data_IF_720650598792
#
_entry.id   IF_720650598792
#
_cell.length_a   1.000
_cell.length_b   1.000
_cell.length_c   1.000
_cell.angle_alpha   90.00
_cell.angle_beta   90.00
_cell.angle_gamma   90.00
#
_symmetry.space_group_name_H-M   'P 1'
#
loop_
_entity.id
_entity.type
_entity.pdbx_description
1 polymer ?
#
# COMPACT_ATOMS: atom_id res chain seq x y z
N UNK A 1 11.18 -24.33 22.67
CA UNK A 1 10.47 -23.17 21.42
C UNK A 1 11.34 -22.32 20.93
N UNK A 2 10.70 -20.71 21.86
CA UNK A 2 11.39 -19.56 21.47
C UNK A 2 13.25 -19.83 20.91
N UNK A 3 13.88 -20.19 21.90
CA UNK A 3 14.93 -20.53 21.54
C UNK A 3 15.57 -21.60 20.57
N UNK A 4 14.60 -22.50 19.81
CA UNK A 4 15.14 -23.21 18.78
C UNK A 4 15.06 -22.26 17.26
N UNK A 5 13.94 -21.66 17.61
CA UNK A 5 13.72 -20.53 16.45
C UNK A 5 14.54 -19.55 15.90
N UNK A 6 15.52 -19.43 17.11
CA UNK A 6 16.31 -19.11 16.55
C UNK A 6 17.87 -19.17 15.60
N UNK A 7 17.68 -20.78 15.76
CA UNK A 7 18.12 -21.49 14.44
C UNK A 7 17.84 -21.86 13.07
N UNK A 8 16.81 -21.06 12.84
CA UNK A 8 16.01 -21.68 11.88
C UNK A 8 16.59 -20.50 10.68
N UNK A 9 16.48 -20.75 9.49
CA UNK A 9 17.53 -19.43 8.43
C UNK A 9 15.75 -18.86 8.06
N UNK A 10 15.80 -18.14 9.19
CA UNK A 10 14.04 -16.69 8.27
C UNK A 10 14.85 -16.19 7.15
N UNK A 11 13.93 -16.20 6.44
CA UNK A 11 14.11 -15.57 4.70
C UNK A 11 13.34 -13.92 4.78
N UNK A 12 13.69 -13.24 3.99
CA UNK A 12 13.18 -12.36 4.45
C UNK A 12 12.00 -12.54 3.28
N UNK A 13 10.99 -11.67 3.46
CA UNK A 13 9.77 -11.65 2.79
C UNK A 13 9.24 -10.33 2.73
N UNK A 14 9.14 -9.99 0.98
CA UNK A 14 7.75 -8.57 0.86
C UNK A 14 7.64 -8.95 -0.21
N UNK A 15 6.31 -7.80 -0.26
CA UNK A 15 5.64 -8.05 -1.85
C UNK A 15 4.31 -6.80 -0.79
N UNK A 16 4.08 -6.75 -1.99
CA UNK A 16 2.48 -5.67 -2.01
C UNK A 16 1.65 -5.51 -0.21
N UNK A 17 1.30 -6.94 0.20
CA UNK A 17 1.01 -8.08 0.92
C UNK A 17 1.38 -7.25 2.08
N UNK A 18 3.00 -7.68 2.52
CA UNK A 18 4.00 -8.06 3.49
C UNK A 18 5.25 -7.62 3.12
N UNK A 19 5.47 -7.47 4.58
CA UNK A 19 6.93 -7.28 5.05
C UNK A 19 7.13 -7.76 6.54
N UNK A 20 8.29 -9.19 6.58
CA UNK A 20 7.92 -10.02 7.77
C UNK A 20 9.42 -10.73 7.12
N UNK A 21 9.73 -11.67 8.00
CA UNK A 21 10.82 -12.89 7.96
C UNK A 21 10.09 -13.95 8.28
N UNK A 22 10.31 -15.19 7.13
CA UNK A 22 9.26 -16.47 7.61
C UNK A 22 10.70 -17.40 7.91
N UNK A 23 10.66 -18.36 8.47
CA UNK A 23 11.36 -19.80 8.24
C UNK A 23 11.04 -20.32 7.82
N UNK A 24 11.78 -21.81 7.17
CA UNK A 24 10.67 -23.00 6.62
C UNK A 24 10.46 -23.62 6.86
N UNK A 25 9.47 -24.34 6.19
CA UNK A 25 8.17 -25.18 6.94
C UNK A 25 8.93 -26.02 8.40
N UNK A 26 8.17 -25.81 9.37
CA UNK A 26 8.61 -26.31 10.84
C UNK A 26 8.28 -27.81 10.72
N UNK A 27 7.75 -28.53 9.84
CA UNK A 27 7.67 -30.09 9.97
C UNK A 27 9.04 -30.41 9.38
N UNK A 28 9.47 -30.22 8.03
CA UNK A 28 10.72 -30.17 7.40
C UNK A 28 11.59 -29.95 8.50
N UNK A 29 11.87 -28.56 8.69
CA UNK A 29 12.87 -27.99 9.52
C UNK A 29 13.23 -28.69 11.09
N UNK A 30 12.56 -28.60 11.38
CA UNK A 30 12.76 -29.45 13.30
C UNK A 30 13.44 -30.68 12.84
N UNK A 31 13.23 -31.13 11.77
CA UNK A 31 14.26 -32.69 12.07
C UNK A 31 15.48 -32.50 11.46
N UNK A 32 15.24 -31.57 10.30
CA UNK A 32 16.32 -31.31 9.78
C UNK A 32 17.66 -30.75 11.05
N UNK A 33 17.22 -29.70 11.78
CA UNK A 33 18.08 -29.05 12.67
C UNK A 33 17.87 -29.75 13.78
N UNK A 34 17.46 -30.88 13.90
CA UNK A 34 17.81 -31.53 15.29
C UNK A 34 16.70 -30.95 16.27
N UNK A 35 15.86 -30.03 16.22
CA UNK A 35 15.16 -28.96 17.08
C UNK A 35 13.84 -29.86 17.79
N UNK A 36 14.21 -30.50 19.13
CA UNK A 36 13.07 -31.74 19.97
C UNK A 36 12.06 -30.81 20.21
N UNK A 37 12.72 -29.30 20.88
CA UNK A 37 10.74 -28.73 21.04
C UNK A 37 10.14 -28.02 20.64
N UNK A 38 10.49 -27.95 18.97
CA UNK A 38 9.92 -27.44 18.46
C UNK A 38 9.33 -28.90 17.24
N UNK A 39 9.85 -30.22 17.14
CA UNK A 39 9.23 -31.15 16.65
C UNK A 39 8.15 -31.82 17.73
N UNK A 40 8.38 -31.56 19.00
CA UNK A 40 7.24 -31.66 20.15
C UNK A 40 6.02 -30.92 20.03
N UNK A 41 6.27 -29.43 19.83
CA UNK A 41 5.29 -28.61 20.02
C UNK A 41 4.28 -28.99 18.24
N UNK A 42 4.93 -28.89 16.82
CA UNK A 42 4.52 -29.55 15.83
C UNK A 42 3.13 -30.88 15.72
N UNK A 43 3.97 -31.98 16.63
CA UNK A 43 3.49 -33.19 16.77
C UNK A 43 2.13 -33.39 18.01
N UNK A 44 2.08 -32.18 18.87
CA UNK A 44 1.04 -31.59 19.79
C UNK A 44 -0.20 -30.82 18.63
N UNK A 45 0.42 -30.40 18.21
CA UNK A 45 -0.79 -29.34 17.55
C UNK A 45 -1.64 -30.30 16.28
N UNK A 46 -0.63 -31.29 16.09
CA UNK A 46 -0.83 -32.03 14.66
C UNK A 46 -1.03 -33.22 15.25
N UNK A 47 -1.38 -33.38 16.69
CA UNK A 47 -1.78 -35.28 16.89
C UNK A 47 -3.56 -35.14 17.00
N UNK A 48 -3.66 -36.82 16.64
CA UNK A 48 -4.78 -37.01 16.52
C UNK A 48 -6.09 -36.53 17.33
N UNK A 49 -5.38 -35.82 18.69
CA UNK A 49 -6.29 -35.81 20.05
C UNK A 49 -6.51 -34.13 19.55
N UNK A 50 -5.50 -33.53 19.65
CA UNK A 50 -5.75 -31.90 19.24
C UNK A 50 -6.56 -31.71 18.07
N UNK A 51 -6.47 -32.42 17.04
CA UNK A 51 -6.98 -32.15 15.50
C UNK A 51 -8.81 -32.37 16.57
N UNK A 52 -9.25 -33.76 16.84
CA UNK A 52 -10.24 -34.01 17.20
C UNK A 52 -10.94 -33.37 18.39
N UNK A 53 -10.06 -32.32 19.34
CA UNK A 53 -10.52 -31.24 20.23
C UNK A 53 -10.87 -30.29 19.70
N UNK A 54 -9.82 -29.70 18.17
CA UNK A 54 -10.69 -28.75 17.68
C UNK A 54 -11.77 -28.52 16.58
N UNK A 55 -11.92 -30.06 15.87
CA UNK A 55 -13.30 -30.49 15.79
C UNK A 55 -14.47 -29.95 16.19
N UNK A 56 -14.52 -30.57 17.49
CA UNK A 56 -15.27 -30.77 18.54
C UNK A 56 -15.33 -29.09 19.30
N UNK A 57 -14.78 -28.80 18.86
CA UNK A 57 -14.87 -26.88 19.29
C UNK A 57 -15.40 -25.99 18.52
N UNK A 58 -15.13 -26.49 17.35
CA UNK A 58 -15.26 -25.78 16.12
C UNK A 58 -16.81 -26.34 15.41
N UNK A 59 -16.71 -27.57 15.05
CA UNK A 59 -17.84 -28.21 14.74
C UNK A 59 -17.14 -27.89 13.07
N UNK A 60 -16.04 -28.02 13.15
CA UNK A 60 -15.19 -27.74 11.66
C UNK A 60 -14.79 -29.01 11.35
N UNK A 61 -15.27 -29.68 10.24
CA UNK A 61 -14.28 -31.23 9.67
C UNK A 61 -12.70 -30.62 9.58
N UNK A 62 -11.66 -31.57 10.19
CA UNK A 62 -10.58 -31.20 9.90
C UNK A 62 -9.54 -32.48 9.43
N UNK A 63 -8.63 -32.28 8.35
CA UNK A 63 -7.65 -33.19 8.29
C UNK A 63 -6.56 -33.56 8.98
N UNK A 64 -6.49 -34.58 9.49
CA UNK A 64 -5.52 -35.38 10.63
C UNK A 64 -4.12 -35.28 10.10
N UNK A 65 -3.56 -35.20 8.90
CA UNK A 65 -2.53 -35.41 7.99
C UNK A 65 -1.87 -34.31 7.85
N UNK A 66 -2.42 -33.48 7.83
CA UNK A 66 -1.73 -32.49 6.37
C UNK A 66 -1.35 -31.08 7.71
N UNK A 67 0.07 -31.06 7.66
CA UNK A 67 0.82 -30.27 8.52
C UNK A 67 1.08 -29.06 7.66
N UNK A 68 1.07 -28.06 8.36
CA UNK A 68 0.83 -26.82 7.66
C UNK A 68 1.65 -25.66 8.83
N UNK A 69 2.99 -25.14 9.14
CA UNK A 69 3.08 -24.75 10.39
C UNK A 69 4.83 -23.56 9.92
N UNK A 70 4.74 -22.71 10.29
CA UNK A 70 5.77 -21.90 10.15
C UNK A 70 5.98 -20.81 11.12
N UNK A 71 6.98 -20.48 11.32
CA UNK A 71 7.64 -19.33 12.00
C UNK A 71 7.73 -17.82 11.32
N UNK A 72 6.94 -16.79 11.88
CA UNK A 72 7.04 -15.70 11.39
C UNK A 72 7.78 -14.54 12.46
N UNK A 73 8.67 -13.63 11.41
CA UNK A 73 9.35 -12.66 12.44
C UNK A 73 8.80 -11.56 12.14
N UNK A 74 8.33 -10.61 12.35
CA UNK A 74 8.58 -9.04 12.00
C UNK A 74 8.92 -8.22 12.66
N UNK A 75 9.89 -7.72 12.23
CA UNK A 75 10.60 -6.31 12.72
C UNK A 75 10.28 -5.27 12.54
N UNK A 76 11.37 -4.13 13.88
CA UNK A 76 10.03 -3.04 13.25
C UNK A 76 10.03 -2.17 12.10
N UNK A 77 8.33 -1.72 11.90
CA UNK A 77 8.08 -1.52 10.55
C UNK A 77 7.61 -2.57 9.57
N UNK A 78 7.80 -3.58 10.18
CA UNK A 78 7.07 -5.15 9.18
C UNK A 78 5.45 -5.31 9.96
N UNK A 79 4.62 -6.34 8.74
CA UNK A 79 3.45 -5.75 8.67
C UNK A 79 3.21 -7.07 7.60
N UNK A 80 1.69 -7.29 7.98
CA UNK A 80 1.03 -8.35 6.87
C UNK A 80 -0.16 -7.48 6.60
N UNK A 81 -1.06 -7.09 5.48
CA UNK A 81 -2.08 -6.14 5.54
C UNK A 81 -3.49 -7.27 5.19
N UNK A 82 -4.47 -6.22 5.26
CA UNK A 82 -6.27 -6.99 4.93
C UNK A 82 -6.27 -7.86 4.12
N UNK A 83 -6.18 -9.62 4.78
CA UNK A 83 -6.54 -10.44 3.84
C UNK A 83 -7.34 -11.54 4.36
N UNK A 84 -8.01 -12.69 3.71
CA UNK A 84 -8.70 -13.41 4.15
C UNK A 84 -8.31 -15.06 4.74
N UNK A 85 -6.90 -15.14 4.06
CA UNK A 85 -6.39 -16.86 4.17
C UNK A 85 -6.95 -17.83 3.06
N UNK A 86 -8.19 -17.12 2.68
CA UNK A 86 -9.09 -18.50 1.90
C UNK A 86 -8.61 -18.67 0.41
N UNK A 87 -7.56 -18.98 0.79
CA UNK A 87 -6.85 -19.95 -0.38
C UNK A 87 -7.38 -21.48 -1.39
N UNK A 88 -8.14 -21.18 -2.43
CA UNK A 88 -9.07 -22.43 -3.07
C UNK A 88 -8.27 -22.76 -4.12
N UNK A 89 -7.32 -23.40 -3.81
CA UNK A 89 -6.82 -24.20 -5.25
C UNK A 89 -7.67 -25.57 -5.62
N UNK A 90 -7.87 -26.03 -4.09
CA UNK A 90 -8.18 -27.29 -4.48
C UNK A 90 -9.75 -27.90 -3.30
N UNK A 91 -10.21 -28.98 -3.29
CA UNK A 91 -11.24 -29.55 -2.80
C UNK A 91 -11.14 -29.59 -1.24
N UNK A 92 -9.94 -29.38 -0.89
CA UNK A 92 -9.18 -29.67 0.44
C UNK A 92 -8.38 -28.21 0.89
N UNK A 93 -8.61 -27.73 1.89
CA UNK A 93 -7.52 -26.67 2.32
C UNK A 93 -7.66 -25.65 3.65
N UNK A 94 -7.58 -24.92 3.60
CA UNK A 94 -7.37 -24.02 4.67
C UNK A 94 -8.63 -23.62 5.89
N UNK A 95 -8.93 -24.30 6.79
CA UNK A 95 -10.10 -24.57 7.42
C UNK A 95 -10.14 -23.55 8.92
N UNK A 96 -9.07 -23.84 9.71
CA UNK A 96 -8.78 -23.11 10.91
C UNK A 96 -7.39 -22.17 10.93
N UNK A 97 -7.13 -20.86 11.15
CA UNK A 97 -5.90 -20.24 11.04
C UNK A 97 -5.72 -20.34 12.67
N UNK A 98 -4.17 -20.37 12.76
CA UNK A 98 -3.71 -20.38 14.20
C UNK A 98 -2.21 -19.40 14.48
N UNK A 99 -2.26 -18.81 15.45
CA UNK A 99 -1.09 -18.30 15.92
C UNK A 99 -0.65 -18.44 17.23
N UNK A 100 0.66 -18.90 17.56
CA UNK A 100 1.05 -19.05 18.79
C UNK A 100 2.31 -17.84 18.76
N UNK A 101 1.59 -16.77 19.71
CA UNK A 101 2.19 -15.75 19.93
C UNK A 101 3.66 -15.87 20.96
N UNK A 102 5.04 -15.47 20.54
CA UNK A 102 6.09 -15.94 21.05
C UNK A 102 6.99 -14.11 21.25
N UNK A 103 6.46 -13.23 21.35
CA UNK A 103 6.40 -12.09 22.00
C UNK A 103 7.20 -11.87 23.18
N UNK A 104 8.26 -11.04 24.07
CA UNK A 104 8.28 -10.53 24.94
C UNK A 104 7.15 -10.47 26.21
N UNK A 105 7.30 -10.64 26.98
CA UNK A 105 6.31 -10.94 28.55
C UNK A 105 5.70 -9.53 28.39
N UNK A 106 5.87 -8.86 28.25
CA UNK A 106 5.84 -6.94 28.60
C UNK A 106 5.44 -6.58 27.22
N UNK A 107 5.15 -7.29 26.15
CA UNK A 107 4.20 -6.58 25.11
C UNK A 107 2.87 -5.70 25.05
N UNK A 108 2.55 -4.77 24.29
CA UNK A 108 1.51 -3.99 24.54
C UNK A 108 1.08 -3.15 23.48
N UNK A 109 0.34 -2.80 23.60
CA UNK A 109 -0.78 -2.15 22.24
C UNK A 109 0.75 -0.85 21.72
N UNK A 110 1.48 -0.43 22.78
CA UNK A 110 2.21 0.70 21.55
C UNK A 110 3.47 0.45 21.39
N UNK A 111 3.65 -1.58 21.26
CA UNK A 111 4.67 -2.02 20.47
C UNK A 111 4.26 -2.41 18.73
N UNK A 112 3.09 -2.24 18.56
CA UNK A 112 2.07 -2.83 17.22
C UNK A 112 2.53 -3.91 17.61
N UNK A 113 2.32 -4.31 15.79
CA UNK A 113 2.09 -6.08 15.70
C UNK A 113 0.64 -6.67 15.98
N UNK A 114 -0.65 -6.32 16.46
CA UNK A 114 -2.05 -6.45 16.82
C UNK A 114 -2.59 -7.58 15.69
N UNK A 115 -3.08 -8.59 15.74
CA UNK A 115 -4.08 -9.39 14.70
C UNK A 115 -5.02 -8.17 14.94
N UNK A 116 -5.61 -7.43 13.85
CA UNK A 116 -6.73 -6.87 13.48
C UNK A 116 -7.85 -7.53 12.91
N UNK A 117 -8.91 -7.52 13.26
CA UNK A 117 -10.46 -8.35 12.30
C UNK A 117 -11.15 -7.32 12.01
N UNK A 118 -11.68 -7.31 10.72
CA UNK A 118 -12.56 -6.63 9.97
C UNK A 118 -13.67 -6.51 10.02
N UNK A 119 -15.04 -5.58 9.94
CA UNK A 119 -15.83 -5.73 9.48
C UNK A 119 -15.85 -6.16 8.34
N UNK A 120 -17.04 -6.74 7.47
CA UNK A 120 -17.20 -6.85 6.23
C UNK A 120 -18.54 -5.79 5.97
N UNK A 121 -18.82 -5.11 4.79
CA UNK A 121 -19.47 -4.61 4.15
C UNK A 121 -21.19 -5.42 3.37
N UNK A 122 -22.37 -4.88 3.06
CA UNK A 122 -23.09 -5.66 2.39
C UNK A 122 -22.60 -6.30 1.24
N UNK A 123 -21.74 -6.55 0.35
CA UNK A 123 -20.80 -7.10 -0.46
C UNK A 123 -19.85 -7.96 -0.37
N UNK A 124 -19.69 -8.00 1.02
CA UNK A 124 -18.74 -9.13 1.42
C UNK A 124 -17.48 -8.63 1.53
N UNK A 125 -17.33 -6.90 1.42
CA UNK A 125 -15.89 -6.40 0.93
C UNK A 125 -15.22 -5.96 3.09
N UNK A 126 -13.69 -5.73 2.94
CA UNK A 126 -13.81 -5.54 4.34
C UNK A 126 -14.10 -4.30 4.49
N UNK A 127 -14.42 -3.64 5.57
CA UNK A 127 -14.36 -1.97 5.69
C UNK A 127 -13.67 -1.75 6.98
N UNK A 128 -14.10 -1.22 8.34
CA UNK A 128 -13.41 -1.17 9.63
C UNK A 128 -12.88 -2.30 10.30
N UNK A 129 -11.66 -1.78 11.05
CA UNK A 129 -11.11 -2.43 12.35
C UNK A 129 -11.80 -2.85 13.01
N UNK A 130 -12.62 -3.96 13.58
CA UNK A 130 -13.87 -3.67 14.87
C UNK A 130 -13.06 -4.66 16.06
N UNK A 131 -12.09 -5.16 15.73
CA UNK A 131 -11.40 -5.57 16.64
C UNK A 131 -9.87 -6.06 16.80
N UNK A 132 -8.79 -5.82 17.79
CA UNK A 132 -7.52 -5.81 17.90
C UNK A 132 -6.94 -6.67 18.83
N UNK A 133 -6.42 -7.15 18.33
CA UNK A 133 -5.59 -8.16 19.70
C UNK A 133 -4.32 -8.02 19.88
N UNK A 134 -4.18 -7.13 20.89
CA UNK A 134 -2.35 -7.38 21.11
C UNK A 134 -1.75 -8.64 21.49
N UNK A 135 -0.92 -9.21 20.95
CA UNK A 135 -0.34 -10.39 20.71
C UNK A 135 0.49 -10.46 22.37
N UNK A 136 -0.03 -11.54 23.11
CA UNK A 136 1.01 -11.75 24.51
C UNK A 136 1.72 -12.97 24.73
N UNK A 137 2.59 -13.18 25.13
CA UNK A 137 3.19 -14.80 25.35
C UNK A 137 2.94 -16.19 25.61
N UNK A 138 2.85 -16.36 25.16
CA UNK A 138 2.06 -18.02 25.38
C UNK A 138 0.60 -18.05 24.87
N UNK A 139 0.04 -17.11 23.92
CA UNK A 139 -1.27 -17.34 23.54
C UNK A 139 -1.50 -18.02 22.31
N UNK A 140 -2.28 -18.73 22.25
CA UNK A 140 -2.77 -19.41 21.30
C UNK A 140 -4.48 -18.91 20.76
N UNK A 141 -4.00 -17.98 19.53
CA UNK A 141 -5.27 -17.11 18.60
C UNK A 141 -5.76 -18.04 17.32
N UNK A 142 -6.79 -18.70 17.31
CA UNK A 142 -7.63 -19.07 16.38
C UNK A 142 -8.90 -18.94 15.90
N UNK A 143 -8.94 -19.14 14.48
CA UNK A 143 -10.33 -18.30 13.91
C UNK A 143 -10.26 -19.29 12.84
N UNK A 144 -11.42 -19.26 12.22
CA UNK A 144 -12.52 -19.92 10.89
C UNK A 144 -11.90 -19.43 9.68
N UNK A 145 -11.47 -20.00 8.68
CA UNK A 145 -10.63 -19.02 7.59
C UNK A 145 -12.51 -19.71 6.94
N UNK A 146 -12.14 -18.43 5.49
CA UNK A 146 -13.46 -18.38 5.14
C UNK A 146 -13.46 -17.27 4.14
N UNK A 147 -14.37 -16.83 3.03
CA UNK A 147 -14.45 -15.55 2.16
C UNK A 147 -14.59 -14.30 3.14
N UNK A 148 -14.56 -14.07 4.39
CA UNK A 148 -14.80 -12.79 5.17
C UNK A 148 -14.41 -12.88 6.54
N UNK A 149 -13.09 -14.10 6.05
CA UNK A 149 -12.61 -13.77 8.13
C UNK A 149 -11.09 -13.05 7.44
N UNK A 150 -11.56 -11.57 7.10
CA UNK A 150 -10.40 -10.40 6.97
C UNK A 150 -9.87 -9.76 8.21
N UNK A 151 -8.00 -9.79 7.42
CA UNK A 151 -7.64 -9.36 8.95
C UNK A 151 -5.80 -9.38 8.79
N UNK A 152 -5.39 -8.62 9.45
CA UNK A 152 -4.08 -8.41 9.43
C UNK A 152 -3.18 -8.26 10.56
N UNK A 153 -1.46 -8.51 10.48
CA UNK A 153 -0.80 -7.58 11.40
C UNK A 153 -0.55 -6.33 11.40
N UNK A 154 -0.94 -5.26 12.26
CA UNK A 154 -0.47 -4.54 12.24
C UNK A 154 0.73 -4.26 12.27
N UNK A 155 1.25 -3.15 12.07
CA UNK A 155 2.63 -2.42 12.01
C UNK A 155 3.26 -2.82 13.16
N UNK A 156 4.63 -3.45 13.54
CA UNK A 156 5.11 -3.88 14.62
C UNK A 156 6.63 -2.18 14.81
N UNK A 157 6.41 -1.48 15.76
CA UNK A 157 6.68 -0.36 16.51
C UNK A 157 8.30 -1.00 17.32
N UNK A 158 7.85 -2.02 18.00
CA UNK A 158 9.18 -2.15 18.82
C UNK A 158 10.78 -2.96 18.16
N UNK A 159 11.59 -2.30 18.68
CA UNK A 159 12.55 -2.42 17.48
C UNK A 159 13.14 -4.50 17.63
N UNK A 160 12.65 -5.18 19.05
CA UNK A 160 13.07 -6.39 19.63
C UNK A 160 12.55 -7.23 18.13
N UNK A 161 11.11 -7.04 17.83
CA UNK A 161 10.52 -7.31 16.21
C UNK A 161 9.48 -8.61 17.06
N UNK A 162 8.39 -8.92 16.92
CA UNK A 162 7.41 -9.78 16.83
C UNK A 162 7.37 -10.81 16.07
N UNK A 163 7.50 -12.11 17.18
CA UNK A 163 8.09 -13.47 16.75
C UNK A 163 6.25 -14.09 17.14
N UNK A 164 6.02 -15.26 16.33
CA UNK A 164 5.29 -15.70 16.32
C UNK A 164 5.39 -17.58 15.57
N UNK A 165 4.72 -18.43 16.23
CA UNK A 165 4.38 -19.46 15.30
C UNK A 165 3.19 -19.45 14.44
N UNK A 166 2.60 -19.56 13.60
CA UNK A 166 1.44 -19.80 12.57
C UNK A 166 1.28 -20.82 11.65
N UNK A 167 0.20 -21.23 11.14
CA UNK A 167 -0.25 -22.62 10.28
C UNK A 167 -1.78 -22.66 10.37
N UNK A 168 -2.33 -23.48 9.50
CA UNK A 168 -3.71 -23.80 9.06
C UNK A 168 -3.88 -25.00 9.69
N UNK A 169 -4.91 -26.13 10.26
CA UNK A 169 -5.74 -27.23 10.22
C UNK A 169 -6.79 -26.78 8.74
N UNK A 170 -6.21 -27.73 8.26
CA UNK A 170 -6.78 -28.24 6.95
C UNK A 170 -8.30 -29.03 7.09
N UNK A 171 -8.75 -28.77 5.89
CA UNK A 171 -10.37 -30.01 5.50
C UNK A 171 -11.15 -29.50 4.72
N UNK A 172 -12.36 -30.18 4.59
CA UNK A 172 -12.89 -29.89 3.29
C UNK A 172 -13.63 -28.27 3.57
N UNK A 173 -13.25 -27.89 1.77
CA UNK A 173 -13.58 -26.40 1.38
C UNK A 173 -15.29 -26.25 1.03
N UNK A 174 -15.75 -25.61 1.79
CA UNK A 174 -17.66 -25.38 1.11
C UNK A 174 -17.20 -24.33 -0.26
N UNK A 175 -18.29 -24.82 -0.78
CA UNK A 175 -18.40 -24.09 -2.49
C UNK A 175 -18.36 -22.74 -2.09
N UNK A 176 -17.88 -22.16 -2.52
CA UNK A 176 -17.54 -20.27 -3.08
C UNK A 176 -18.97 -20.01 -3.48
N UNK A 177 -18.81 -18.97 -3.11
CA UNK A 177 -19.94 -17.94 -3.51
C UNK A 177 -19.19 -16.86 -4.60
N UNK A 178 -19.29 -16.80 -6.17
CA UNK A 178 -18.47 -15.92 -7.25
C UNK A 178 -18.86 -14.33 -6.17
N UNK A 179 -16.90 -14.37 -5.98
CA UNK A 179 -17.13 -12.64 -5.50
C UNK A 179 -17.21 -11.32 -6.83
N UNK A 180 -17.98 -10.55 -6.57
CA UNK A 180 -18.14 -9.60 -7.47
C UNK A 180 -16.71 -8.93 -8.10
N UNK A 181 -16.60 -8.71 -8.72
CA UNK A 181 -15.22 -7.63 -9.23
C UNK A 181 -15.48 -6.38 -8.37
N UNK A 182 -14.45 -5.57 -7.90
CA UNK A 182 -14.67 -4.75 -7.61
C UNK A 182 -13.67 -3.15 -8.19
N UNK A 183 -15.15 -2.78 -8.73
CA UNK A 183 -14.58 -1.52 -9.77
C UNK A 183 -13.78 0.05 -9.06
N UNK A 184 -12.69 0.00 -9.51
CA UNK A 184 -11.52 0.90 -9.36
C UNK A 184 -12.20 2.12 -9.45
N UNK A 185 -12.30 2.92 -8.43
CA UNK A 185 -12.50 4.36 -8.29
C UNK A 185 -10.89 5.00 -8.92
N UNK A 186 -11.44 6.42 -9.63
CA UNK A 186 -12.09 7.07 -10.09
C UNK A 186 -12.90 6.56 -11.61
N UNK A 187 -13.83 6.94 -11.68
CA UNK A 187 -14.32 6.80 -13.31
C UNK A 187 -13.67 7.45 -14.33
N UNK A 188 -13.72 6.76 -15.46
CA UNK A 188 -12.59 7.78 -16.46
C UNK A 188 -13.41 9.12 -17.10
N UNK A 189 -12.80 10.35 -16.93
CA UNK A 189 -13.43 11.81 -17.92
C UNK A 189 -12.55 11.69 -19.05
N UNK A 190 -13.31 12.63 -19.87
CA UNK A 190 -12.55 12.87 -21.42
C UNK A 190 -12.05 14.24 -21.33
N UNK A 191 -10.77 14.05 -21.70
CA UNK A 191 -9.71 15.30 -21.53
C UNK A 191 -10.24 16.49 -22.55
N UNK A 192 -10.59 17.42 -22.07
CA UNK A 192 -10.97 18.85 -22.53
C UNK A 192 -10.41 20.13 -22.15
N UNK A 193 -10.78 20.99 -22.95
CA UNK A 193 -9.97 22.33 -23.29
C UNK A 193 -8.56 22.51 -23.75
N UNK A 194 -8.48 23.31 -24.48
CA UNK A 194 -7.07 23.69 -25.03
C UNK A 194 -6.13 24.43 -24.23
N UNK A 195 -4.91 24.02 -23.32
CA UNK A 195 -4.95 25.02 -22.93
C UNK A 195 -3.43 25.75 -23.48
N UNK A 196 -2.94 26.65 -23.19
CA UNK A 196 -2.00 27.56 -23.05
C UNK A 196 -0.19 26.33 -22.27
N UNK A 197 -0.23 25.51 -22.34
CA UNK A 197 0.81 24.96 -21.94
C UNK A 197 2.24 25.29 -21.16
N UNK A 198 3.03 26.47 -21.43
CA UNK A 198 3.24 27.35 -21.22
C UNK A 198 3.40 28.02 -20.16
N UNK A 199 1.94 28.21 -19.30
CA UNK A 199 1.60 28.77 -18.50
C UNK A 199 1.93 27.95 -17.51
N UNK A 200 2.06 26.67 -17.63
CA UNK A 200 2.11 25.68 -16.25
C UNK A 200 3.50 24.90 -16.71
N UNK A 201 3.97 24.68 -17.25
CA UNK A 201 5.21 23.78 -17.79
C UNK A 201 6.20 24.68 -17.97
N UNK A 202 7.81 24.05 -17.23
CA UNK A 202 8.45 24.79 -17.79
C UNK A 202 9.16 24.44 -19.12
N UNK A 203 9.58 25.72 -19.61
CA UNK A 203 9.81 25.70 -21.35
C UNK A 203 10.82 24.78 -21.86
N UNK A 204 11.24 24.18 -20.89
CA UNK A 204 12.33 23.13 -21.43
C UNK A 204 11.80 21.63 -21.80
N UNK A 205 10.65 21.76 -21.80
CA UNK A 205 9.42 20.40 -22.11
C UNK A 205 8.64 20.76 -22.51
N UNK A 206 8.72 21.96 -23.32
CA UNK A 206 7.57 22.55 -24.69
C UNK A 206 8.45 21.85 -25.84
N UNK A 207 9.91 22.46 -26.28
CA UNK A 207 10.34 22.74 -27.30
C UNK A 207 10.92 21.25 -28.11
N UNK A 208 10.39 21.41 -29.39
CA UNK A 208 10.76 20.12 -30.65
C UNK A 208 11.89 19.15 -30.00
N UNK A 209 12.97 19.88 -30.24
CA UNK A 209 14.14 19.34 -29.84
C UNK A 209 13.85 18.10 -28.51
N UNK A 210 13.70 19.11 -27.37
CA UNK A 210 13.04 18.42 -26.24
C UNK A 210 12.12 17.37 -25.89
N UNK A 211 11.03 17.37 -26.83
CA UNK A 211 10.10 16.21 -26.72
C UNK A 211 10.44 15.33 -28.06
N UNK A 212 11.42 15.66 -28.49
CA UNK A 212 12.10 14.43 -29.50
C UNK A 212 13.40 13.62 -28.79
N UNK A 213 13.68 13.84 -27.62
CA UNK A 213 14.79 13.51 -26.39
C UNK A 213 14.04 12.57 -25.64
N UNK A 214 12.42 13.47 -25.13
CA UNK A 214 12.01 12.60 -24.19
C UNK A 214 11.10 11.16 -24.74
N UNK A 215 11.08 11.41 -26.57
CA UNK A 215 10.15 10.64 -27.12
C UNK A 215 10.93 9.17 -26.88
N UNK A 216 12.83 9.85 -27.56
CA UNK A 216 13.28 8.85 -27.75
C UNK A 216 13.64 8.04 -26.14
N UNK A 217 13.50 8.58 -25.01
CA UNK A 217 14.13 7.91 -24.10
C UNK A 217 12.33 7.25 -23.70
N UNK A 218 11.85 7.21 -23.74
CA UNK A 218 10.33 7.00 -23.91
C UNK A 218 9.98 5.67 -24.42
N UNK A 219 10.47 5.42 -26.17
CA UNK A 219 10.76 4.33 -26.76
C UNK A 219 11.41 3.23 -26.36
N UNK A 220 12.76 3.76 -25.47
CA UNK A 220 13.94 2.92 -25.16
C UNK A 220 13.44 2.54 -23.78
N UNK A 221 12.48 2.30 -22.88
CA UNK A 221 12.48 2.13 -21.45
C UNK A 221 10.88 2.24 -21.02
N UNK A 222 9.89 2.26 -22.03
CA UNK A 222 8.44 2.38 -22.00
C UNK A 222 8.30 3.21 -20.31
N UNK A 223 9.09 4.51 -19.74
CA UNK A 223 8.90 5.22 -18.72
C UNK A 223 9.76 6.12 -18.60
N UNK A 224 9.63 7.23 -18.14
CA UNK A 224 10.44 8.70 -18.10
C UNK A 224 10.30 9.15 -16.70
N UNK A 225 11.14 9.93 -15.69
CA UNK A 225 10.65 10.59 -15.11
C UNK A 225 11.15 12.12 -15.68
N UNK A 226 10.58 13.26 -15.29
CA UNK A 226 10.65 14.84 -15.89
C UNK A 226 10.98 15.47 -14.70
N UNK A 227 11.92 16.04 -14.24
CA UNK A 227 12.19 16.57 -12.56
C UNK A 227 12.21 18.40 -12.88
N UNK A 228 11.76 19.37 -12.09
CA UNK A 228 10.97 20.26 -11.42
C UNK A 228 10.48 20.65 -13.34
N UNK A 229 9.03 19.87 -13.51
CA UNK A 229 8.37 19.89 -14.57
C UNK A 229 7.19 21.39 -14.48
N UNK A 230 6.96 21.37 -13.51
CA UNK A 230 5.98 22.57 -13.45
C UNK A 230 6.85 23.68 -13.11
N UNK A 231 6.25 24.99 -13.23
CA UNK A 231 6.47 26.49 -13.77
C UNK A 231 6.99 26.53 -11.71
N UNK A 232 8.31 27.13 -11.27
CA UNK A 232 8.30 27.41 -9.47
C UNK A 232 7.28 27.59 -8.80
N UNK A 233 6.99 29.05 -9.72
CA UNK A 233 6.01 29.40 -8.74
C UNK A 233 4.31 28.98 -8.92
N UNK A 234 4.16 27.96 -9.56
CA UNK A 234 2.56 27.63 -9.41
C UNK A 234 3.03 26.55 -9.01
N UNK A 235 4.31 25.90 -8.58
CA UNK A 235 4.81 24.85 -7.77
C UNK A 235 4.48 25.08 -6.23
N UNK A 236 5.46 26.29 -6.37
CA UNK A 236 5.09 26.55 -4.56
C UNK A 236 4.01 27.22 -4.30
N UNK A 237 2.99 28.01 -5.27
CA UNK A 237 1.68 27.82 -4.25
C UNK A 237 1.05 26.77 -5.02
N UNK A 238 1.16 25.92 -5.18
CA UNK A 238 0.29 24.65 -5.18
C UNK A 238 0.81 23.66 -3.70
N UNK A 239 1.93 23.52 -3.12
CA UNK A 239 2.60 23.55 -1.94
C UNK A 239 1.76 24.13 -1.00
N UNK A 240 1.86 25.37 -1.13
CA UNK A 240 1.31 26.42 -0.10
C UNK A 240 -0.22 26.23 -0.15
N UNK A 241 -1.02 26.13 -0.76
CA UNK A 241 -2.76 25.51 -0.99
C UNK A 241 -2.63 24.32 -0.39
N UNK A 242 -1.92 22.72 -0.29
CA UNK A 242 -2.56 22.04 0.22
C UNK A 242 -1.59 21.71 1.98
N UNK A 243 -0.49 22.05 1.78
CA UNK A 243 -0.04 22.58 3.47
C UNK A 243 -0.89 23.87 4.35
N UNK A 244 -1.19 24.57 3.37
CA UNK A 244 -2.26 25.53 5.03
C UNK A 244 -3.39 25.12 4.98
N UNK A 245 -4.15 24.60 3.64
CA UNK A 245 -5.30 24.35 3.75
C UNK A 245 -5.71 22.75 3.07
N UNK A 246 -5.55 21.82 3.41
CA UNK A 246 -5.51 20.48 3.28
C UNK A 246 -6.97 20.60 2.31
N UNK A 247 -6.58 19.93 1.09
CA UNK A 247 -8.63 19.76 0.63
C UNK A 247 -9.05 18.05 1.57
N UNK A 248 -10.33 18.80 1.29
CA UNK A 248 -11.18 17.83 2.03
C UNK A 248 -11.28 16.23 0.82
N UNK A 249 -11.43 15.18 2.13
CA UNK A 249 -10.99 13.66 1.30
C UNK A 249 -11.58 13.06 1.94
N UNK A 250 -11.97 11.47 1.38
CA UNK A 250 -12.18 10.87 2.42
C UNK A 250 -10.90 9.32 2.05
N UNK A 251 -10.99 8.41 3.38
CA UNK A 251 -10.13 7.42 3.24
C UNK A 251 -10.81 6.11 1.95
N UNK A 252 -10.17 5.63 1.21
CA UNK A 252 -10.88 4.88 -0.01
C UNK A 252 -10.56 3.36 -0.01
N UNK A 253 -11.40 2.37 0.02
CA UNK A 253 -10.76 1.20 0.19
C UNK A 253 -11.27 0.25 -0.74
N UNK A 254 -11.68 -1.29 -0.74
CA UNK A 254 -11.51 -1.53 0.50
C UNK A 254 -10.22 -1.93 1.29
N UNK A 255 -10.21 -2.04 2.46
CA UNK A 255 -8.39 -2.41 3.01
C UNK A 255 -7.95 -3.60 2.19
N UNK A 256 -8.65 -4.60 1.78
CA UNK A 256 -8.20 -5.64 1.01
C UNK A 256 -7.40 -5.36 -0.60
N UNK A 257 -7.89 -3.96 -1.25
CA UNK A 257 -7.22 -3.34 -2.15
C UNK A 257 -6.28 -2.00 -2.23
N UNK A 258 -7.18 -1.26 -1.52
CA UNK A 258 -5.88 0.35 -1.24
C UNK A 258 -6.54 0.53 0.25
N UNK A 259 -6.01 1.74 0.84
CA UNK A 259 -6.23 2.36 1.86
C UNK A 259 -5.42 3.67 1.88
N UNK A 260 -6.26 4.75 1.05
CA UNK A 260 -5.39 6.35 1.25
C UNK A 260 -6.33 7.11 1.32
N UNK A 261 -5.97 8.36 1.12
CA UNK A 261 -7.08 9.86 1.16
C UNK A 261 -7.61 9.88 -0.24
N UNK A 262 -8.39 9.55 -0.83
CA UNK A 262 -9.20 10.49 -2.01
C UNK A 262 -8.95 12.09 -1.58
N UNK A 263 -9.08 13.02 -2.27
CA UNK A 263 -9.21 14.09 -2.47
C UNK A 263 -10.80 14.76 -3.08
N UNK A 264 -11.55 15.86 -2.99
CA UNK A 264 -12.73 15.81 -3.50
C UNK A 264 -12.42 17.20 -3.76
N UNK A 265 -11.68 17.01 -5.46
CA UNK A 265 -11.63 18.15 -6.45
C UNK A 265 -12.94 18.86 -6.48
N UNK A 266 -13.16 20.20 -6.14
CA UNK A 266 -14.39 20.97 -6.28
C UNK A 266 -14.26 21.36 -8.63
N UNK A 267 -15.43 21.42 -8.06
CA UNK A 267 -15.99 21.58 -9.84
C UNK A 267 -14.92 22.42 -10.81
N UNK A 268 -14.41 22.04 -11.63
CA UNK A 268 -13.05 22.34 -12.24
C UNK A 268 -13.42 23.31 -13.33
N UNK A 269 -15.15 23.50 -13.27
CA UNK A 269 -15.34 24.47 -14.13
C UNK A 269 -15.29 26.29 -13.67
N UNK A 270 -15.24 26.04 -12.20
CA UNK A 270 -16.07 27.23 -11.55
C UNK A 270 -14.49 27.41 -10.19
N UNK A 271 -14.08 26.62 -10.13
CA UNK A 271 -13.03 27.16 -9.44
C UNK A 271 -12.06 27.27 -9.85
N UNK A 272 -11.02 28.18 -9.31
CA UNK A 272 -9.73 29.05 -9.83
C UNK A 272 -8.46 28.91 -8.91
N UNK A 273 -8.89 27.84 -7.58
CA UNK A 273 -7.64 27.32 -7.10
C UNK A 273 -6.66 26.62 -8.24
N UNK A 274 -5.26 26.81 -7.38
CA UNK A 274 -3.90 25.96 -7.42
C UNK A 274 -4.28 24.44 -8.06
N UNK A 275 -4.94 23.82 -7.26
CA UNK A 275 -5.26 22.24 -7.80
C UNK A 275 -6.15 22.63 -8.45
N UNK A 276 -7.70 22.90 -8.78
CA UNK A 276 -8.21 23.27 -10.23
C UNK A 276 -7.89 23.42 -11.09
N UNK A 277 -6.80 24.46 -10.86
CA UNK A 277 -5.72 24.47 -12.23
C UNK A 277 -4.71 23.63 -12.66
N UNK A 278 -4.78 23.01 -11.63
CA UNK A 278 -3.77 21.70 -12.36
C UNK A 278 -4.22 20.57 -12.53
N UNK A 279 -5.67 20.19 -11.74
CA UNK A 279 -6.49 19.16 -12.19
C UNK A 279 -6.78 19.35 -13.83
N UNK A 280 -7.35 20.76 -14.04
CA UNK A 280 -7.44 21.23 -15.54
C UNK A 280 -6.55 20.60 -16.65
N UNK A 281 -5.04 21.44 -15.89
CA UNK A 281 -3.92 20.80 -16.98
C UNK A 281 -3.62 19.20 -17.42
N UNK A 282 -3.74 18.97 -16.31
CA UNK A 282 -3.24 17.17 -16.43
C UNK A 282 -4.85 16.49 -16.96
N UNK A 283 -6.01 17.06 -17.04
CA UNK A 283 -7.07 16.44 -17.70
C UNK A 283 -7.04 17.07 -19.14
N UNK A 284 -6.06 18.08 -19.63
CA UNK A 284 -6.75 18.82 -20.86
C UNK A 284 -6.38 18.04 -22.18
N UNK A 285 -6.95 18.45 -23.15
CA UNK A 285 -6.74 18.16 -24.27
C UNK A 285 -5.25 18.55 -24.80
N UNK A 286 -5.15 19.79 -24.19
CA UNK A 286 -3.51 20.25 -24.79
C UNK A 286 -2.33 19.18 -24.30
N UNK A 287 -2.86 18.92 -22.54
CA UNK A 287 -2.12 17.81 -22.40
C UNK A 287 -1.85 16.05 -22.81
N UNK A 288 -2.81 15.90 -23.11
CA UNK A 288 -3.31 14.89 -23.93
C UNK A 288 -2.24 14.72 -24.98
N UNK A 289 -2.25 15.91 -26.01
CA UNK A 289 -1.63 16.29 -27.12
C UNK A 289 -0.35 16.06 -27.12
N UNK A 290 0.42 16.74 -26.09
CA UNK A 290 1.75 16.84 -25.58
C UNK A 290 2.47 15.25 -24.78
N UNK A 291 1.30 14.66 -24.28
CA UNK A 291 1.80 12.67 -24.05
C UNK A 291 1.74 11.97 -25.32
N UNK A 292 1.05 12.38 -26.21
CA UNK A 292 0.52 11.57 -27.51
C UNK A 292 2.57 12.20 -28.11
N UNK A 293 3.02 13.33 -28.01
CA UNK A 293 3.64 13.45 -28.68
C UNK A 293 5.33 12.80 -27.62
N UNK A 294 5.18 12.66 -26.07
CA UNK A 294 6.53 12.83 -25.60
C UNK A 294 5.99 10.87 -25.70
N UNK A 295 5.34 9.85 -26.33
CA UNK A 295 4.86 8.95 -26.08
C UNK A 295 4.57 7.89 -27.57
N UNK A 296 4.55 8.62 -28.32
CA UNK A 296 3.91 7.97 -29.55
C UNK A 296 2.62 7.33 -29.67
N UNK A 297 2.14 7.15 -28.37
CA UNK A 297 0.58 6.75 -28.30
C UNK A 297 -0.44 7.29 -28.51
N UNK A 298 -1.06 6.70 -29.59
CA UNK A 298 -2.47 7.88 -29.89
C UNK A 298 -3.51 8.15 -29.49
N UNK A 299 -4.73 8.77 -29.50
CA UNK A 299 -6.09 8.75 -28.99
C UNK A 299 -6.08 8.72 -27.22
N UNK A 300 -5.51 9.23 -27.08
CA UNK A 300 -5.31 9.48 -25.41
C UNK A 300 -6.30 10.67 -24.71
N UNK A 301 -7.35 10.27 -25.37
CA UNK A 301 -9.07 11.39 -24.78
C UNK A 301 -9.18 10.94 -23.85
N UNK A 302 -8.98 10.26 -23.06
CA UNK A 302 -9.94 9.35 -21.86
C UNK A 302 -8.51 9.00 -20.70
N UNK A 303 -9.05 9.64 -19.13
CA UNK A 303 -8.21 9.32 -18.28
C UNK A 303 -9.15 8.86 -17.09
N UNK A 304 -8.35 8.16 -16.29
CA UNK A 304 -8.76 7.79 -14.72
C UNK A 304 -8.02 8.85 -14.51
N UNK A 305 -8.54 10.13 -13.31
CA UNK A 305 -7.70 11.09 -12.61
C UNK A 305 -8.12 11.06 -11.22
N UNK A 306 -7.18 11.62 -10.60
CA UNK A 306 -7.33 11.58 -8.80
C UNK A 306 -6.01 12.71 -8.50
N UNK A 307 -6.54 13.21 -7.37
CA UNK A 307 -5.95 13.83 -6.15
C UNK A 307 -5.30 12.41 -5.05
N UNK A 308 -4.32 12.35 -4.17
CA UNK A 308 -4.73 11.54 -3.58
C UNK A 308 -3.65 11.44 -2.67
N UNK A 309 -3.51 10.95 -1.60
CA UNK A 309 -2.43 10.95 -0.33
C UNK A 309 -2.39 9.75 0.54
N UNK A 310 -1.15 9.38 0.35
CA UNK A 310 -0.81 8.46 1.45
C UNK A 310 0.13 8.64 2.37
N UNK A 311 -0.78 9.01 4.00
CA UNK A 311 -0.06 8.76 5.05
C UNK A 311 0.25 7.77 5.55
N UNK A 312 1.27 7.67 6.56
CA UNK A 312 1.52 6.57 7.38
C UNK A 312 0.83 5.53 7.68
N UNK A 313 0.29 3.85 7.42
CA UNK A 313 -0.33 3.11 7.08
C UNK A 313 -1.19 3.12 5.94
N UNK A 314 -0.86 3.84 4.92
CA UNK A 314 -1.92 3.82 3.85
C UNK A 314 -0.85 2.92 2.77
N UNK A 315 -1.56 2.59 2.01
CA UNK A 315 -1.15 1.69 0.73
C UNK A 315 -2.46 1.52 -0.47
N UNK A 316 -1.34 0.76 -1.74
CA UNK A 316 -2.37 -0.27 -2.33
C UNK A 316 -2.11 -1.69 -2.80
N UNK A 317 -2.57 -2.80 -3.44
CA UNK A 317 -2.66 -3.68 -3.31
C UNK A 317 -2.91 -4.49 -4.67
N UNK A 318 -2.30 -5.66 -5.12
CA UNK A 318 -2.43 -6.12 -6.09
C UNK A 318 -3.73 -7.10 -5.64
N UNK A 319 -4.65 -6.91 -6.55
CA UNK A 319 -5.86 -8.22 -5.86
C UNK A 319 -6.61 -8.75 -7.18
N UNK A 320 -7.03 -9.98 -7.32
CA UNK A 320 -7.80 -10.40 -8.77
C UNK A 320 -8.94 -9.80 -8.73
N UNK A 321 -9.80 -9.15 -8.02
CA UNK A 321 -11.08 -8.94 -8.01
C UNK A 321 -11.04 -7.25 -8.54
N UNK A 322 -9.90 -6.67 -8.59
CA UNK A 322 -9.49 -5.45 -8.72
C UNK A 322 -8.28 -4.95 -9.96
N UNK A 323 -8.67 -5.33 -11.38
CA UNK A 323 -8.05 -5.15 -12.21
C UNK A 323 -7.54 -4.29 -13.09
N UNK A 324 -6.64 -3.96 -12.79
CA UNK A 324 -6.23 -2.47 -13.47
C UNK A 324 -6.01 -2.59 -14.83
N UNK A 325 -6.59 -1.99 -15.78
CA UNK A 325 -6.53 -1.84 -17.08
C UNK A 325 -5.26 -1.31 -17.82
N UNK A 326 -4.65 -2.31 -19.01
CA UNK A 326 -3.47 -1.36 -19.42
C UNK A 326 -3.48 0.31 -19.93
N UNK A 327 -2.30 0.45 -19.79
CA UNK A 327 -2.50 2.30 -20.17
C UNK A 327 -1.47 3.13 -19.70
N UNK A 328 -1.33 4.38 -19.88
CA UNK A 328 0.11 5.39 -19.90
C UNK A 328 -0.45 5.93 -18.55
N UNK A 329 0.40 5.40 -17.43
CA UNK A 329 0.19 5.79 -16.20
C UNK A 329 0.68 7.46 -16.23
N UNK A 330 0.60 8.06 -15.77
CA UNK A 330 1.04 9.89 -15.51
C UNK A 330 1.08 10.17 -14.07
N UNK A 331 2.22 10.22 -13.28
CA UNK A 331 2.30 10.36 -11.53
C UNK A 331 2.87 12.11 -11.56
N UNK A 332 2.30 13.21 -11.12
CA UNK A 332 2.82 14.17 -10.67
C UNK A 332 2.78 14.05 -8.99
N UNK A 333 3.95 13.67 -8.99
CA UNK A 333 4.11 13.55 -6.79
C UNK A 333 4.67 14.93 -6.07
N UNK A 334 4.05 15.08 -5.00
CA UNK A 334 4.78 16.15 -4.18
C UNK A 334 4.58 15.86 -2.86
N UNK A 335 5.77 15.17 -1.95
CA UNK A 335 6.16 14.60 -0.87
C UNK A 335 5.87 16.04 0.09
N UNK A 336 5.10 15.82 1.14
CA UNK A 336 4.10 17.26 2.10
C UNK A 336 4.90 16.67 3.23
N UNK A 337 5.21 17.54 4.12
CA UNK A 337 5.95 17.58 5.34
C UNK A 337 4.95 17.03 6.45
N UNK A 338 4.51 15.72 7.30
CA UNK A 338 3.36 15.29 8.26
C UNK A 338 3.21 16.73 8.74
N UNK A 339 2.14 17.33 9.04
CA UNK A 339 1.52 18.41 9.89
C UNK A 339 1.31 18.18 10.93
N UNK A 340 2.26 18.17 11.81
CA UNK A 340 2.07 18.08 13.68
C UNK A 340 0.77 18.70 14.18
N UNK A 341 0.69 18.08 14.81
CA UNK A 341 -0.63 18.42 15.30
C UNK A 341 -0.08 20.09 16.13
N UNK A 342 -0.10 20.83 15.98
CA UNK A 342 -0.11 22.14 17.04
C UNK A 342 -0.18 21.75 18.43
N UNK A 343 1.04 21.24 19.18
CA UNK A 343 1.14 21.48 20.87
C UNK A 343 0.04 22.73 20.81
N UNK A 344 -1.11 21.98 21.77
CA UNK A 344 -1.45 23.22 22.66
C UNK A 344 -0.94 23.52 23.70
N UNK A 345 0.32 23.77 23.81
CA UNK A 345 0.83 24.34 25.44
C UNK A 345 0.85 25.47 25.36
N UNK A 346 -0.35 25.76 25.92
CA UNK A 346 -0.57 27.34 26.69
C UNK A 346 -0.14 27.01 28.12
N UNK A 347 1.21 27.65 27.81
CA UNK A 347 2.04 28.23 28.95
C UNK A 347 2.00 29.74 28.43
N UNK A 348 1.18 30.78 28.66
CA UNK A 348 1.94 32.12 28.68
C UNK A 348 3.07 32.29 29.65
N UNK A 349 4.13 32.50 28.87
CA UNK A 349 5.20 33.31 29.02
C UNK A 349 5.44 34.88 28.43
N UNK A 350 4.96 36.02 28.55
CA UNK A 350 5.26 37.30 27.70
C UNK A 350 6.62 37.38 27.78
N UNK A 351 7.50 37.56 26.57
CA UNK A 351 8.58 38.00 26.03
C UNK A 351 8.43 38.68 24.44
N UNK A 352 7.87 40.20 24.24
CA UNK A 352 8.18 40.72 23.13
C UNK A 352 9.43 40.72 22.41
N UNK A 353 9.53 39.98 21.51
CA UNK A 353 10.57 40.17 20.58
C UNK A 353 9.91 39.95 19.29
N UNK A 354 9.38 41.40 18.37
CA UNK A 354 9.16 41.34 16.80
C UNK A 354 10.65 40.54 16.08
N UNK A 355 9.87 39.26 15.73
CA UNK A 355 11.32 38.68 14.89
C UNK A 355 10.68 38.32 13.51
N UNK A 356 11.21 38.95 12.57
CA UNK A 356 11.03 39.00 11.10
C UNK A 356 10.13 37.77 10.70
N UNK A 357 9.27 37.50 10.07
CA UNK A 357 8.83 36.58 9.49
C UNK A 357 9.57 36.10 7.84
N UNK A 358 10.31 35.22 8.19
CA UNK A 358 11.11 34.58 7.58
C UNK A 358 10.57 33.93 6.49
N UNK A 359 10.71 34.16 5.43
CA UNK A 359 9.82 33.77 3.99
C UNK A 359 10.96 32.96 3.76
N UNK A 360 11.16 31.47 4.50
CA UNK A 360 12.01 30.44 3.97
C UNK A 360 11.04 29.47 3.43
N UNK A 361 11.07 29.53 2.22
CA UNK A 361 10.09 28.28 1.74
C UNK A 361 10.81 26.89 2.75
N UNK A 362 9.15 26.36 2.94
CA UNK A 362 9.56 24.75 3.12
C UNK A 362 10.65 24.01 2.54
N UNK A 363 11.12 23.84 3.35
CA UNK A 363 12.79 23.38 3.08
C UNK A 363 11.89 21.17 2.42
N UNK A 364 12.12 21.57 0.73
CA UNK A 364 11.50 20.25 0.21
C UNK A 364 12.07 19.15 1.12
N UNK A 365 10.82 18.46 2.13
CA UNK A 365 12.02 16.92 2.58
C UNK A 365 11.96 15.80 1.71
N UNK A 366 13.57 15.49 1.39
CA UNK A 366 14.23 14.77 0.60
C UNK A 366 13.37 13.00 1.45
N UNK A 367 12.27 12.39 0.30
CA UNK A 367 12.47 11.25 0.91
C UNK A 367 13.18 10.36 1.03
N UNK A 368 13.12 9.41 2.39
CA UNK A 368 13.97 8.84 2.45
C UNK A 368 13.11 6.90 2.25
N UNK A 369 14.36 6.08 1.63
CA UNK A 369 13.31 5.15 1.01
C UNK A 369 13.16 3.78 1.89
N UNK A 370 13.63 4.28 3.01
CA UNK A 370 13.23 3.40 4.50
C UNK A 370 11.40 3.30 4.77
N UNK A 371 11.72 4.41 4.36
CA UNK A 371 9.81 4.92 4.60
C UNK A 371 8.67 3.96 4.09
N UNK A 372 9.32 3.13 2.90
CA UNK A 372 8.50 2.70 1.74
C UNK A 372 7.44 3.92 1.13
N UNK A 373 6.73 3.53 1.01
CA UNK A 373 5.81 4.39 -0.47
C UNK A 373 6.18 4.73 -1.65
N UNK A 374 7.08 3.59 -1.70
CA UNK A 374 7.45 4.13 -3.53
C UNK A 374 5.79 2.86 -4.11
N UNK A 375 6.13 3.79 -5.66
CA UNK A 375 5.21 2.86 -6.68
C UNK A 375 6.23 2.26 -7.07
N UNK A 376 5.71 0.84 -7.25
CA UNK A 376 6.35 -0.42 -7.69
C UNK A 376 5.48 -0.74 -8.63
N UNK A 377 6.16 -0.93 -10.20
CA UNK A 377 5.65 -1.69 -11.37
C UNK A 377 6.33 -3.34 -11.51
N UNK A 378 5.21 -4.20 -11.22
CA UNK A 378 5.82 -5.78 -11.45
C UNK A 378 5.35 -6.30 -12.56
N UNK A 379 5.94 -7.27 -12.73
CA UNK A 379 4.97 -8.57 -14.25
C UNK A 379 6.33 -9.95 -13.72
N UNK A 380 5.47 -11.21 -13.65
CA UNK A 380 6.07 -12.05 -13.75
C UNK A 380 6.68 -12.10 -12.19
N UNK A 381 6.03 -11.58 -10.79
CA UNK A 381 6.36 -11.39 -9.69
C UNK A 381 8.38 -10.92 -9.44
N UNK A 382 8.83 -10.19 -10.48
CA UNK A 382 9.78 -9.33 -10.68
C UNK A 382 9.22 -7.69 -10.63
N UNK A 383 10.51 -6.83 -10.01
CA UNK A 383 10.13 -5.15 -10.05
C UNK A 383 10.58 -5.09 -10.87
N UNK A 384 9.84 -4.31 -11.99
CA UNK A 384 10.17 -3.46 -13.52
C UNK A 384 11.07 -2.14 -13.11
N UNK A 385 10.06 -1.58 -12.27
CA UNK A 385 10.64 -0.20 -11.95
C UNK A 385 10.03 0.41 -10.23
N UNK A 386 10.88 1.23 -9.80
CA UNK A 386 9.84 1.76 -8.57
C UNK A 386 10.25 3.09 -8.67
N UNK A 387 9.06 4.01 -8.61
CA UNK A 387 8.95 5.25 -8.74
C UNK A 387 9.02 6.15 -6.86
N UNK A 388 10.33 6.89 -6.69
CA UNK A 388 10.08 7.39 -5.57
C UNK A 388 9.55 8.83 -5.17
N UNK A 389 9.13 9.17 -4.14
CA UNK A 389 8.25 10.63 -4.25
C UNK A 389 9.49 11.60 -4.60
N UNK A 390 9.53 12.32 -5.48
CA UNK A 390 10.15 13.42 -5.70
C UNK A 390 9.61 15.02 -5.84
N UNK A 391 10.12 16.12 -5.13
CA UNK A 391 9.28 17.31 -5.43
C UNK A 391 9.04 17.41 -6.72
N UNK A 392 7.85 18.06 -7.47
CA UNK A 392 7.92 18.73 -8.78
C UNK A 392 8.21 17.88 -10.37
N UNK A 393 7.59 16.71 -9.82
CA UNK A 393 8.32 15.56 -10.51
C UNK A 393 7.45 14.83 -11.24
N UNK A 394 7.21 14.99 -13.02
CA UNK A 394 5.72 14.39 -13.26
C UNK A 394 6.54 12.38 -14.13
N UNK A 395 6.12 11.64 -13.34
CA UNK A 395 6.28 10.35 -14.15
C UNK A 395 5.67 9.72 -14.82
N UNK A 396 6.18 9.37 -16.22
CA UNK A 396 5.18 8.96 -17.01
C UNK A 396 5.85 7.25 -17.56
N UNK A 397 5.09 6.46 -17.12
CA UNK A 397 5.29 4.76 -17.44
C UNK A 397 3.70 3.97 -18.24
N UNK A 398 4.40 3.90 -19.27
CA UNK A 398 3.29 2.87 -20.35
C UNK A 398 3.06 1.51 -19.47
N UNK A 399 2.14 1.03 -19.37
CA UNK A 399 1.91 -0.54 -18.66
C UNK A 399 1.12 -1.03 -19.87
N UNK A 400 1.31 -2.45 -20.17
CA UNK A 400 0.72 -3.20 -21.03
C UNK A 400 0.54 -4.70 -20.21
N UNK A 401 -0.43 -5.49 -21.04
CA UNK A 401 -0.89 -6.70 -20.28
C UNK A 401 0.27 -7.26 -19.78
N UNK A 402 -0.17 -7.71 -18.06
CA UNK A 402 0.93 -8.19 -17.33
C UNK A 402 1.46 -7.34 -16.68
N UNK A 403 1.32 -5.95 -16.61
CA UNK A 403 2.20 -5.20 -16.11
C UNK A 403 1.59 -4.76 -15.02
N UNK A 404 1.78 -5.10 -13.82
CA UNK A 404 0.64 -4.15 -12.28
C UNK A 404 1.52 -3.08 -11.58
N UNK A 405 0.79 -2.74 -10.83
CA UNK A 405 1.58 -1.69 -10.12
C UNK A 405 0.57 -1.57 -8.75
N UNK A 406 1.80 -0.93 -7.82
CA UNK A 406 0.87 -0.71 -6.02
C UNK A 406 1.86 0.22 -5.69
N UNK A 407 1.45 1.27 -4.66
CA UNK A 407 2.01 1.74 -3.62
C UNK A 407 2.36 0.85 -2.44
N UNK A 408 3.61 0.75 -2.24
CA UNK A 408 4.25 -0.19 -0.77
C UNK A 408 3.62 0.85 0.24
N UNK A 409 3.14 0.11 0.94
CA UNK A 409 2.96 0.70 2.80
C UNK A 409 3.85 1.70 3.01
N UNK A 410 3.25 3.10 3.75
CA UNK A 410 4.22 4.45 4.53
C UNK A 410 4.28 3.49 5.72
N UNK A 411 5.62 3.11 6.16
CA UNK A 411 5.58 2.96 7.12
C UNK A 411 5.50 4.79 8.33
N UNK A 412 5.57 3.80 9.71
CA UNK A 412 4.80 4.75 10.92
C UNK A 412 6.43 6.10 11.26
N UNK A 413 7.53 5.57 10.59
CA UNK A 413 8.61 6.35 10.38
C UNK A 413 8.71 7.38 9.51
N UNK A 414 7.91 7.66 8.60
CA UNK A 414 7.73 8.45 7.55
C UNK A 414 7.45 10.07 8.14
N UNK A 415 8.15 10.69 7.81
CA UNK A 415 8.40 12.32 7.99
C UNK A 415 7.41 13.08 6.67
N UNK A 416 6.62 12.50 5.81
CA UNK A 416 6.04 13.11 4.92
C UNK A 416 5.13 12.20 4.49
N UNK A 417 4.27 13.01 4.06
CA UNK A 417 3.42 11.96 3.16
C UNK A 417 3.63 12.43 1.83
N UNK A 418 3.10 11.25 0.88
CA UNK A 418 3.34 11.03 -0.45
C UNK A 418 1.53 11.22 -1.24
N UNK A 419 1.77 12.56 -1.15
CA UNK A 419 0.84 13.23 -2.08
C UNK A 419 1.09 13.42 -3.59
N UNK A 420 -0.04 13.07 -4.07
CA UNK A 420 0.13 13.19 -5.87
C UNK A 420 -1.23 13.21 -6.54
N UNK A 421 -1.27 13.71 -7.88
CA UNK A 421 -1.90 13.71 -8.75
C UNK A 421 -1.72 12.72 -9.68
N UNK A 422 -2.29 11.56 -9.81
CA UNK A 422 -2.83 10.56 -10.46
C UNK A 422 -3.29 10.19 -11.37
N UNK A 423 -3.02 9.75 -12.86
CA UNK A 423 -4.21 9.62 -13.83
C UNK A 423 -3.64 8.69 -14.90
N UNK A 424 -4.50 7.65 -15.38
CA UNK A 424 -3.85 6.17 -16.39
C UNK A 424 -5.09 6.81 -17.79
N UNK A 425 -4.09 7.47 -18.85
CA UNK A 425 -4.88 7.73 -19.67
C UNK A 425 -4.95 6.50 -20.95
N UNK A 426 -5.64 6.30 -21.39
CA UNK A 426 -5.97 5.18 -22.45
C UNK A 426 -6.00 5.49 -23.84
N UNK A 427 -5.38 4.77 -24.58
CA UNK A 427 -5.79 4.78 -26.40
C UNK A 427 -7.15 4.61 -26.93
N UNK A 428 -7.67 5.33 -27.60
CA UNK A 428 -9.27 4.99 -27.75
C UNK A 428 -8.96 3.56 -29.08
N UNK A 429 -10.22 2.76 -28.69
CA UNK A 429 -9.76 1.61 -29.58
C UNK A 429 -9.91 1.69 -31.03
#
# INVERSE_FOLDING_TARGET
VRQELHKLPFQHKSNDLYEFYQSPDIATAAEAYRLQALTQLKDTIYSVDFVRFMERLTGIALNHHTVDMSAHRYSQGGYLLCHDDDIRQSKEGRRIAYIIYLVDEDWSAKDGGALDLFAKDDHNQPQEIVHSVVPQWNTFAFFEVGATSFHQVAEVHRSTGRLSISGWLHGPIPEANQRPSYELVPQPVICQENLMLAEYIMPEFLGDQAIGNINKVFLEQSSIELQNFLQPKLYADLVHALTQRPLAGAVTGPPNVMHYTRYFVPDVATDTSTVAQLQRLFTSDAFSQLLSQYTNLEGLKRCKAEWRTFAPSHYTLLHDLAIETDGLDVLFTLPLPLTQPLSTDTTLSSTNRSSPVSTTEPAATTWDEAWQGGMHYVADKETLLTLWPKPNTLSIVFRDQGTMRFVKYLNHQAKSTRTEFAATFYEDP
#
